data_IF_716257148075
#
_entry.id   IF_716257148075
#
_cell.length_a   1.000
_cell.length_b   1.000
_cell.length_c   1.000
_cell.angle_alpha   90.00
_cell.angle_beta   90.00
_cell.angle_gamma   90.00
#
_symmetry.space_group_name_H-M   'P 1'
#
loop_
_entity.id
_entity.type
_entity.pdbx_description
1 polymer ?
#
# COMPACT_ATOMS: atom_id res chain seq x y z
N UNK A 1 -12.29 17.41 -4.06
CA UNK A 1 -11.96 16.27 -3.19
C UNK A 1 -11.22 15.59 -2.26
N UNK A 2 -11.49 15.40 -1.12
CA UNK A 2 -11.22 14.86 -0.32
C UNK A 2 -10.88 13.15 -0.07
N UNK A 3 -9.98 12.51 -0.15
CA UNK A 3 -9.69 11.25 0.54
C UNK A 3 -9.14 10.98 1.88
N UNK A 4 -9.83 10.49 2.79
CA UNK A 4 -9.98 10.15 3.84
C UNK A 4 -8.74 9.10 4.38
N UNK A 5 -7.67 9.53 4.86
CA UNK A 5 -6.43 8.43 5.59
C UNK A 5 -6.80 8.00 6.82
N UNK A 6 -7.14 6.73 6.96
CA UNK A 6 -7.42 5.97 8.17
C UNK A 6 -5.90 5.30 8.28
N UNK A 7 -5.14 5.46 9.43
CA UNK A 7 -3.97 4.95 9.94
C UNK A 7 -3.63 5.01 11.11
N UNK A 8 -4.35 3.93 11.85
CA UNK A 8 -4.76 3.77 13.23
C UNK A 8 -3.31 3.63 14.17
N UNK A 9 -2.21 2.89 13.27
CA UNK A 9 -0.79 2.77 13.88
C UNK A 9 -0.33 4.05 14.16
N UNK A 10 -0.09 5.32 13.52
CA UNK A 10 0.27 6.44 13.53
C UNK A 10 -0.72 7.66 14.24
N UNK A 11 -2.00 7.60 13.67
CA UNK A 11 -2.95 8.60 14.40
C UNK A 11 -3.76 8.26 15.80
N UNK A 12 -3.64 7.23 16.47
CA UNK A 12 -3.85 5.86 17.44
C UNK A 12 -5.35 6.62 17.76
N UNK A 13 -6.11 7.52 16.38
CA UNK A 13 -7.14 6.89 16.41
C UNK A 13 -7.95 5.96 15.16
N UNK A 14 -8.98 4.80 15.17
CA UNK A 14 -9.39 4.24 14.20
C UNK A 14 -10.59 4.86 13.64
N UNK A 15 -10.95 5.37 12.60
CA UNK A 15 -12.39 5.83 12.08
C UNK A 15 -13.02 5.22 11.89
N UNK A 16 -14.23 4.38 12.71
CA UNK A 16 -15.18 3.74 11.95
C UNK A 16 -15.64 3.90 11.09
N UNK A 17 -16.70 2.83 10.14
CA UNK A 17 -17.01 2.78 8.59
C UNK A 17 -18.37 3.55 8.98
N UNK A 18 -19.12 3.67 10.58
CA UNK A 18 -20.18 4.44 10.68
C UNK A 18 -19.66 5.72 10.46
N UNK A 19 -18.86 6.47 11.20
CA UNK A 19 -17.95 7.78 11.02
C UNK A 19 -17.94 8.26 9.37
N UNK A 20 -17.54 7.54 8.77
CA UNK A 20 -17.14 7.11 7.29
C UNK A 20 -18.10 7.83 6.24
N UNK A 21 -19.04 6.60 6.98
CA UNK A 21 -20.84 6.82 6.47
C UNK A 21 -21.18 8.63 6.42
N UNK A 22 -21.19 9.40 7.40
CA UNK A 22 -21.57 10.23 7.64
C UNK A 22 -20.80 11.28 7.26
N UNK A 23 -19.43 10.85 6.76
CA UNK A 23 -18.68 11.93 6.23
C UNK A 23 -19.08 12.03 4.75
N UNK A 24 -19.26 10.99 4.09
CA UNK A 24 -19.62 11.05 2.51
C UNK A 24 -21.08 11.73 2.23
N UNK A 25 -21.27 12.37 3.12
CA UNK A 25 -22.61 12.51 2.77
C UNK A 25 -22.65 14.07 2.18
N UNK A 26 -21.25 14.61 2.57
CA UNK A 26 -20.55 16.10 2.09
C UNK A 26 -19.90 15.59 0.76
N UNK A 27 -20.20 16.48 0.00
CA UNK A 27 -19.89 16.70 -1.43
C UNK A 27 -18.46 16.06 -2.51
N UNK A 28 -17.55 16.82 -0.95
CA UNK A 28 -16.30 16.65 -1.50
C UNK A 28 -15.35 15.73 -0.77
N UNK A 29 -15.90 14.61 0.50
CA UNK A 29 -15.51 13.42 0.63
C UNK A 29 -15.56 12.56 -0.05
N UNK A 30 -14.67 12.09 -0.77
CA UNK A 30 -14.90 11.06 -2.32
C UNK A 30 -14.23 9.59 -1.76
N UNK A 31 -13.59 9.24 -0.81
CA UNK A 31 -13.17 7.83 -0.38
C UNK A 31 -12.28 7.75 0.73
N UNK A 32 -11.75 6.40 0.76
CA UNK A 32 -10.70 5.98 1.83
C UNK A 32 -9.97 5.51 1.36
N UNK A 33 -8.25 6.16 2.47
CA UNK A 33 -6.97 5.38 1.90
C UNK A 33 -7.30 4.57 3.23
N UNK A 34 -7.19 3.17 3.38
CA UNK A 34 -7.53 2.72 4.22
C UNK A 34 -6.26 1.81 4.43
N UNK A 35 -5.45 2.32 5.54
CA UNK A 35 -4.11 1.33 6.60
C UNK A 35 -4.64 0.84 7.48
N UNK A 36 -5.56 -0.10 7.92
CA UNK A 36 -5.62 -1.48 8.92
C UNK A 36 -5.50 -2.35 9.00
N UNK A 37 -5.24 -2.80 7.57
CA UNK A 37 -5.26 -4.30 7.34
C UNK A 37 -6.80 -5.01 7.84
N UNK A 38 -7.62 -4.52 8.20
CA UNK A 38 -8.97 -5.01 8.24
C UNK A 38 -9.38 -4.95 6.62
N UNK A 39 -9.53 -6.13 6.01
CA UNK A 39 -9.96 -6.24 4.38
C UNK A 39 -11.70 -6.94 4.80
N UNK A 40 -12.35 -6.93 6.07
CA UNK A 40 -13.66 -6.76 5.71
C UNK A 40 -14.37 -5.62 5.97
N UNK A 41 -13.56 -4.66 6.07
CA UNK A 41 -14.09 -3.05 5.85
C UNK A 41 -13.94 -2.30 4.50
N UNK A 42 -13.54 -3.30 3.70
CA UNK A 42 -13.61 -2.85 2.01
C UNK A 42 -15.56 -2.89 1.92
N UNK A 43 -15.73 -4.58 2.03
CA UNK A 43 -17.81 -4.70 1.97
C UNK A 43 -18.34 -4.00 3.16
N UNK A 44 -18.00 -4.11 4.30
CA UNK A 44 -18.83 -3.02 5.11
C UNK A 44 -18.99 -1.50 4.05
N UNK A 45 -17.76 -1.32 3.45
CA UNK A 45 -18.05 0.80 3.58
C UNK A 45 -18.63 0.29 2.00
N UNK A 46 -18.41 -0.50 1.19
CA UNK A 46 -19.31 -0.85 -0.05
C UNK A 46 -20.75 -1.11 0.07
N UNK A 47 -20.94 -1.85 1.31
CA UNK A 47 -22.04 -1.98 1.82
C UNK A 47 -23.15 -0.60 2.91
N UNK A 48 -22.36 0.40 3.16
CA UNK A 48 -23.27 1.56 3.78
C UNK A 48 -22.60 2.54 2.71
N UNK A 49 -22.05 2.94 1.61
CA UNK A 49 -21.57 4.10 1.04
C UNK A 49 -22.10 3.87 -0.60
N UNK A 50 -21.63 2.42 -1.18
CA UNK A 50 -21.98 2.19 -2.38
C UNK A 50 -20.92 2.07 -2.84
N UNK A 51 -20.96 1.95 -4.77
CA UNK A 51 -19.77 1.68 -5.04
C UNK A 51 -18.91 2.83 -5.69
N UNK A 52 -19.53 4.58 -5.60
CA UNK A 52 -19.01 5.52 -5.81
C UNK A 52 -17.98 6.16 -4.37
N UNK A 53 -18.03 4.90 -3.67
CA UNK A 53 -17.02 5.91 -2.62
C UNK A 53 -15.79 5.12 -2.86
N UNK A 54 -15.21 5.57 -3.11
CA UNK A 54 -13.59 5.01 -3.41
C UNK A 54 -12.28 4.85 -2.81
N UNK A 55 -12.47 3.43 -2.56
CA UNK A 55 -11.54 2.52 -1.47
C UNK A 55 -10.12 2.07 -2.11
N UNK A 56 -8.97 3.21 -1.40
CA UNK A 56 -7.52 2.21 -1.78
C UNK A 56 -6.96 2.05 -0.25
N UNK A 57 -6.27 1.14 -0.78
CA UNK A 57 -5.62 0.48 0.21
C UNK A 57 -3.91 1.41 0.26
N UNK A 58 -4.07 1.01 1.54
CA UNK A 58 -3.10 1.92 2.62
C UNK A 58 -1.34 1.54 2.55
N UNK A 59 -1.88 -0.15 2.38
CA UNK A 59 -1.17 -1.50 2.89
C UNK A 59 -0.62 -2.40 1.52
N UNK A 60 0.70 -2.09 1.01
CA UNK A 60 1.09 -3.27 -0.14
C UNK A 60 1.30 -4.58 0.42
N UNK A 61 1.18 -5.12 1.36
CA UNK A 61 1.27 -6.65 1.36
C UNK A 61 -0.37 -7.20 1.49
N UNK A 62 -1.13 -6.68 1.67
CA UNK A 62 -2.65 -6.83 1.77
C UNK A 62 -2.94 -6.35 0.22
N UNK A 63 -2.68 -5.78 -0.29
CA UNK A 63 -3.25 -4.60 -1.67
C UNK A 63 -4.17 -5.84 -2.98
N UNK A 64 -3.87 -6.72 -2.72
CA UNK A 64 -4.26 -8.01 -3.90
C UNK A 64 -5.86 -8.36 -3.33
N UNK A 65 -5.98 -9.34 -1.82
CA UNK A 65 -6.75 -9.13 -1.10
C UNK A 65 -7.85 -7.65 -1.68
N UNK A 66 -7.58 -6.92 -1.33
CA UNK A 66 -8.26 -5.52 -0.48
C UNK A 66 -8.88 -5.22 -2.51
N UNK A 67 -8.30 -5.40 -3.04
CA UNK A 67 -8.59 -4.98 -4.84
C UNK A 67 -9.79 -6.03 -4.89
N UNK A 68 -9.51 -7.50 -4.81
CA UNK A 68 -10.44 -9.31 -5.35
C UNK A 68 -11.84 -8.08 -4.26
N UNK A 69 -11.57 -7.51 -3.01
CA UNK A 69 -13.01 -7.65 -1.94
C UNK A 69 -13.70 -6.02 -2.84
N UNK A 70 -13.06 -5.24 -3.78
CA UNK A 70 -13.86 -4.36 -4.37
C UNK A 70 -12.90 -2.58 -3.95
N UNK A 71 -11.52 -2.77 -3.67
CA UNK A 71 -10.69 -1.80 -4.11
C UNK A 71 -10.26 -1.23 -4.92
N UNK A 72 -10.07 -0.26 -5.58
CA UNK A 72 -9.88 0.03 -6.83
C UNK A 72 -8.08 0.90 -6.82
N UNK A 73 -7.59 0.15 -5.97
CA UNK A 73 -5.86 0.88 -5.97
C UNK A 73 -5.19 0.88 -4.25
N UNK A 74 -4.49 1.27 -4.31
CA UNK A 74 -3.19 1.16 -3.35
C UNK A 74 -2.20 2.61 -3.60
N UNK A 75 -2.13 3.29 -2.75
CA UNK A 75 -1.19 4.39 -2.10
C UNK A 75 -0.09 3.47 -1.57
N UNK A 76 1.20 3.09 -2.45
CA UNK A 76 1.62 1.82 -2.38
C UNK A 76 3.19 2.89 -2.00
N UNK A 77 4.24 2.50 -0.67
CA UNK A 77 5.53 2.27 -0.32
C UNK A 77 6.00 1.90 -1.11
N UNK A 78 6.16 0.83 -2.12
CA UNK A 78 6.85 -0.20 -2.70
C UNK A 78 6.79 0.44 -4.21
N UNK A 79 5.59 1.27 -4.67
CA UNK A 79 6.00 2.09 -5.66
C UNK A 79 7.00 3.14 -5.68
N UNK A 80 7.15 3.56 -4.52
CA UNK A 80 8.64 4.66 -4.83
C UNK A 80 9.97 4.25 -5.54
N UNK A 81 10.07 2.30 -5.33
CA UNK A 81 11.09 1.76 -5.72
C UNK A 81 10.99 0.91 -6.67
N UNK A 82 9.44 0.66 -6.88
CA UNK A 82 9.29 -0.38 -8.22
C UNK A 82 8.05 -0.02 -8.71
N UNK A 83 7.92 1.41 -9.05
CA UNK A 83 6.84 2.18 -9.96
C UNK A 83 6.08 1.23 -11.24
N UNK A 84 6.99 0.84 -11.77
CA UNK A 84 6.57 -0.34 -12.89
C UNK A 84 5.65 -1.01 -12.55
N UNK A 85 6.33 -2.16 -11.80
CA UNK A 85 5.65 -3.55 -11.86
C UNK A 85 4.56 -3.56 -10.08
N UNK A 86 4.70 -1.91 -9.58
CA UNK A 86 3.50 -2.05 -8.88
C UNK A 86 1.75 -1.45 -9.40
N UNK A 87 2.52 -0.74 -10.74
CA UNK A 87 1.57 -0.10 -11.74
C UNK A 87 0.73 -1.59 -12.28
N UNK A 88 1.67 -2.15 -12.77
CA UNK A 88 1.20 -3.49 -13.68
C UNK A 88 0.37 -4.28 -12.60
N UNK A 89 1.04 -4.64 -11.34
CA UNK A 89 -0.02 -5.13 -10.24
C UNK A 89 -1.53 -4.45 -10.17
N UNK A 90 -1.00 -3.32 -10.31
CA UNK A 90 -2.81 -2.70 -10.13
C UNK A 90 -3.65 -3.26 -11.11
N UNK A 91 -3.33 -3.06 -12.25
CA UNK A 91 -4.11 -3.17 -13.44
C UNK A 91 -4.05 -4.35 -13.35
N UNK A 92 -3.47 -5.43 -12.71
CA UNK A 92 -3.82 -6.55 -13.18
C UNK A 92 -4.97 -7.35 -11.95
N UNK A 93 -4.98 -6.76 -10.55
CA UNK A 93 -5.61 -7.14 -9.41
C UNK A 93 -7.07 -6.36 -9.70
N UNK A 94 -7.32 -5.50 -10.52
CA UNK A 94 -8.24 -4.70 -10.28
C UNK A 94 -9.62 -5.36 -11.41
N UNK A 95 -8.96 -5.99 -12.44
CA UNK A 95 -9.10 -6.57 -13.78
C UNK A 95 -9.77 -7.99 -13.36
N UNK A 96 -10.98 -7.65 -12.56
CA UNK A 96 -11.49 -9.21 -11.67
C UNK A 96 -11.89 -10.38 -12.44
N UNK A 97 -12.58 -10.14 -13.77
CA UNK A 97 -13.21 -11.15 -14.45
C UNK A 97 -12.25 -11.67 -15.53
N UNK A 98 -10.97 -11.41 -15.45
CA UNK A 98 -9.92 -11.90 -16.31
C UNK A 98 -9.19 -12.87 -15.64
N UNK A 99 -9.04 -14.11 -15.88
CA UNK A 99 -8.26 -15.04 -14.74
C UNK A 99 -6.70 -15.10 -15.37
N UNK A 100 -6.31 -14.78 -16.38
CA UNK A 100 -5.25 -14.27 -16.63
C UNK A 100 -4.36 -13.28 -16.33
N UNK A 101 -5.16 -12.31 -15.87
CA UNK A 101 -4.45 -10.64 -15.11
C UNK A 101 -4.63 -11.25 -14.16
N UNK A 102 -5.51 -12.23 -12.96
CA UNK A 102 -5.39 -12.51 -11.89
C UNK A 102 -4.48 -13.09 -11.54
N UNK A 103 -3.93 -14.51 -12.47
CA UNK A 103 -3.09 -15.12 -12.51
C UNK A 103 -1.54 -14.24 -11.97
N UNK A 104 -1.25 -13.41 -13.28
CA UNK A 104 -0.07 -12.16 -13.44
C UNK A 104 0.02 -11.36 -11.76
N UNK A 105 -1.19 -11.13 -11.37
CA UNK A 105 -0.99 -10.19 -10.45
C UNK A 105 -0.53 -11.02 -9.23
N UNK A 106 -0.83 -12.23 -8.98
CA UNK A 106 -0.55 -13.06 -7.76
C UNK A 106 0.88 -13.49 -8.14
N UNK A 107 1.20 -13.61 -9.50
CA UNK A 107 2.75 -13.57 -9.47
C UNK A 107 3.56 -12.77 -9.03
N UNK A 108 2.96 -11.43 -9.49
CA UNK A 108 3.83 -10.14 -9.18
C UNK A 108 3.71 -9.69 -7.48
N UNK A 109 2.87 -10.09 -6.79
CA UNK A 109 2.19 -10.01 -5.04
C UNK A 109 3.20 -11.29 -4.51
N UNK A 110 3.84 -12.03 -5.35
CA UNK A 110 4.61 -12.99 -4.36
C UNK A 110 5.60 -12.78 -4.69
N UNK A 111 6.12 -12.25 -5.71
CA UNK A 111 7.72 -11.40 -6.13
C UNK A 111 7.83 -10.31 -5.28
N UNK A 112 6.92 -9.29 -5.03
CA UNK A 112 6.87 -8.13 -4.18
C UNK A 112 6.83 -8.57 -2.70
N UNK A 113 6.48 -9.56 -2.18
CA UNK A 113 5.91 -10.09 -0.82
C UNK A 113 7.13 -9.26 0.33
N UNK A 114 8.34 -10.05 -0.18
CA UNK A 114 9.71 -10.11 0.42
C UNK A 114 9.83 -8.76 0.38
N UNK A 115 10.07 -7.36 -0.85
CA UNK A 115 10.28 -6.32 -0.64
C UNK A 115 9.20 -5.65 0.29
N UNK A 116 7.49 -5.73 -0.05
CA UNK A 116 6.70 -5.39 0.93
C UNK A 116 7.05 -5.43 2.33
N UNK A 117 7.44 -6.83 3.06
CA UNK A 117 7.81 -6.62 4.30
C UNK A 117 9.17 -6.08 4.66
N UNK A 118 10.02 -6.01 3.74
CA UNK A 118 11.21 -5.62 3.85
C UNK A 118 11.58 -3.55 4.43
N UNK A 119 10.71 -3.42 3.92
CA UNK A 119 10.70 -1.76 3.79
C UNK A 119 9.58 -1.55 4.93
N UNK A 120 9.16 -2.15 5.89
CA UNK A 120 8.47 -1.74 7.28
C UNK A 120 9.46 -2.67 8.52
N UNK A 121 10.93 -3.28 8.52
CA UNK A 121 11.55 -4.20 9.67
C UNK A 121 11.24 -2.94 10.44
N UNK A 122 12.12 -1.64 10.24
CA UNK A 122 12.11 -0.45 11.02
C UNK A 122 11.55 0.83 10.51
N UNK A 123 11.40 1.47 11.60
CA UNK A 123 10.35 2.66 11.04
C UNK A 123 10.46 3.68 9.58
N UNK A 124 9.37 3.38 8.45
CA UNK A 124 8.88 3.92 8.27
C UNK A 124 9.11 5.54 7.49
N UNK A 125 10.03 6.40 7.14
CA UNK A 125 10.54 5.94 6.00
C UNK A 125 12.03 5.52 5.02
N UNK A 126 12.74 5.37 6.80
CA UNK A 126 14.01 5.42 6.49
C UNK A 126 14.23 3.84 6.20
N UNK A 127 13.34 2.37 5.99
CA UNK A 127 13.84 1.46 5.14
C UNK A 127 13.46 1.94 3.62
N UNK A 128 12.35 2.45 2.75
CA UNK A 128 12.68 2.64 1.69
C UNK A 128 13.25 4.36 1.00
N UNK A 129 14.14 4.62 1.86
CA UNK A 129 14.75 5.94 1.52
C UNK A 129 16.35 5.37 1.26
N UNK A 130 16.44 4.51 2.00
CA UNK A 130 17.83 3.36 1.87
C UNK A 130 17.64 2.85 0.15
N UNK A 131 16.35 1.83 0.16
CA UNK A 131 16.09 1.10 -0.95
C UNK A 131 15.96 2.14 -2.38
N UNK A 132 15.46 3.20 -2.36
CA UNK A 132 15.53 4.71 -3.29
C UNK A 132 17.07 5.18 -3.53
N UNK A 133 17.90 5.10 -2.61
CA UNK A 133 18.90 5.22 -2.87
C UNK A 133 19.77 4.19 -3.43
N UNK A 134 19.22 2.98 -3.59
CA UNK A 134 20.30 1.96 -4.31
C UNK A 134 19.91 2.03 -5.57
N UNK A 135 18.81 2.74 -6.13
CA UNK A 135 18.20 3.23 -7.49
C UNK A 135 19.02 4.37 -7.74
N UNK A 136 19.39 4.87 -6.82
CA UNK A 136 20.20 6.86 -7.12
C UNK A 136 19.10 7.81 -7.25
N UNK A 137 17.61 7.23 -6.82
CA UNK A 137 16.69 8.31 -6.78
C UNK A 137 16.67 9.67 -5.49
N UNK A 138 17.52 9.20 -4.92
CA UNK A 138 17.42 10.13 -3.36
C UNK A 138 18.59 9.71 -2.68
N UNK A 139 19.41 10.56 -1.25
CA UNK A 139 19.90 9.88 -0.57
C UNK A 139 19.18 9.17 0.68
N UNK A 140 19.96 8.75 1.49
CA UNK A 140 19.58 8.05 2.31
C UNK A 140 19.18 8.51 3.79
N UNK A 141 19.10 9.75 3.64
CA UNK A 141 19.39 10.90 4.72
C UNK A 141 17.86 11.15 5.40
N UNK A 142 18.05 10.32 6.65
CA UNK A 142 16.27 11.39 7.36
C UNK A 142 16.53 12.21 8.30
N UNK A 143 15.39 12.81 8.41
CA UNK A 143 15.69 14.35 10.07
C UNK A 143 15.04 13.68 11.15
N UNK A 144 16.08 13.97 12.30
CA UNK A 144 15.09 12.85 13.66
C UNK A 144 13.97 13.20 13.61
N UNK A 145 13.17 12.58 14.28
CA UNK A 145 13.71 11.29 15.06
C UNK A 145 14.13 10.32 14.70
N UNK A 146 13.99 10.44 13.10
CA UNK A 146 13.84 8.80 12.46
C UNK A 146 15.54 8.99 12.12
N UNK A 147 16.13 7.43 12.17
CA UNK A 147 17.72 7.30 11.86
C UNK A 147 17.55 6.40 10.42
N UNK A 148 19.02 6.35 9.97
CA UNK A 148 19.26 5.21 9.11
C UNK A 148 19.41 3.90 9.59
N UNK A 149 18.51 3.11 8.90
CA UNK A 149 18.94 1.94 8.79
C UNK A 149 20.21 0.66 9.33
N UNK A 150 19.83 0.08 10.05
CA UNK A 150 21.13 -0.83 10.32
C UNK A 150 21.49 -2.07 9.64
N UNK A 151 22.41 -2.40 8.87
CA UNK A 151 23.00 -2.97 8.49
C UNK A 151 22.90 -3.93 8.25
N UNK A 152 21.95 -4.93 9.13
CA UNK A 152 21.23 -6.16 8.76
C UNK A 152 20.04 -5.78 7.98
N UNK A 153 19.58 -4.51 8.25
CA UNK A 153 17.75 -4.11 7.17
C UNK A 153 18.35 -3.57 6.47
N UNK A 154 19.91 -2.86 6.09
CA UNK A 154 20.31 -3.02 4.47
C UNK A 154 20.56 -4.17 3.90
N UNK A 155 20.89 -5.33 4.43
CA UNK A 155 20.81 -6.71 4.05
C UNK A 155 20.10 -7.18 3.50
N UNK A 156 18.75 -7.39 4.04
CA UNK A 156 17.08 -7.70 3.86
C UNK A 156 16.96 -6.78 2.68
N UNK A 157 16.78 -5.94 3.25
CA UNK A 157 16.12 -4.85 1.57
C UNK A 157 17.06 -5.43 0.61
N UNK A 158 18.19 -5.31 0.18
CA UNK A 158 19.52 -5.33 -0.76
C UNK A 158 18.77 -6.98 -1.81
N UNK A 159 18.45 -7.83 -0.22
CA UNK A 159 18.20 -8.87 -0.96
C UNK A 159 16.91 -9.20 -1.40
N UNK A 160 15.68 -8.30 -1.05
CA UNK A 160 14.51 -8.17 -1.50
C UNK A 160 14.41 -7.77 -2.67
N UNK A 161 15.25 -6.94 -3.25
CA UNK A 161 15.38 -5.89 -3.90
C UNK A 161 16.04 -6.78 -5.28
N UNK A 162 16.78 -7.56 -5.12
CA UNK A 162 17.70 -8.43 -5.95
C UNK A 162 16.38 -9.42 -6.50
N UNK A 163 15.62 -10.25 -5.07
CA UNK A 163 14.41 -10.75 -5.97
C UNK A 163 13.48 -10.17 -6.42
N UNK A 164 13.24 -8.74 -6.18
CA UNK A 164 12.05 -8.26 -7.19
C UNK A 164 13.00 -8.07 -8.43
N UNK A 165 14.28 -8.24 -8.81
CA UNK A 165 14.67 -8.18 -10.04
C UNK A 165 14.84 -6.31 -10.47
N UNK A 166 14.90 -5.82 -9.03
CA UNK A 166 15.28 -4.13 -9.10
C UNK A 166 16.90 -3.79 -9.55
N UNK A 167 17.65 -4.31 -8.35
CA UNK A 167 19.19 -4.06 -8.77
C UNK A 167 19.80 -5.68 -9.21
#
# INVERSE_FOLDING_TARGET
PIIIYNIPPRSVVDMNVDTMARLFELKNIIGVKDATGDLNRVNQQKKKMGPDFIQLSGEDGTALEFNIRGGVGCISVTANVAAKVCSEFQEASISKNNSNLMAEANEINEKLTPLHKSLFIESSPSPVKYAASLLKLCSDEVRLPLVKVTEETKKTIRSAMIHANLI
#
